data_IF_713739597853
#
_entry.id   IF_713739597853
#
_cell.length_a   1.000
_cell.length_b   1.000
_cell.length_c   1.000
_cell.angle_alpha   90.00
_cell.angle_beta   90.00
_cell.angle_gamma   90.00
#
_symmetry.space_group_name_H-M   'P 1'
#
loop_
_entity.id
_entity.type
_entity.pdbx_description
1 polymer ?
#
# COMPACT_ATOMS: atom_id res chain seq x y z
N UNK A 1 -61.57 -36.22 18.54
CA UNK A 1 -60.39 -35.45 18.44
C UNK A 1 -60.55 -35.56 16.95
N UNK A 2 -60.74 -34.10 16.74
CA UNK A 2 -60.72 -33.86 15.30
C UNK A 2 -58.71 -33.19 15.05
N UNK A 3 -58.44 -33.77 13.88
CA UNK A 3 -57.16 -32.92 13.39
C UNK A 3 -57.68 -32.34 12.34
N UNK A 4 -57.09 -30.84 12.48
CA UNK A 4 -57.23 -29.98 11.14
C UNK A 4 -56.46 -30.39 10.45
N UNK A 5 -57.05 -30.83 8.99
CA UNK A 5 -56.29 -31.16 7.60
C UNK A 5 -55.15 -29.76 7.68
N UNK A 6 -54.45 -30.39 6.73
CA UNK A 6 -53.59 -29.43 6.39
C UNK A 6 -54.10 -28.22 5.22
N UNK A 7 -53.82 -27.28 5.30
CA UNK A 7 -54.45 -26.06 3.90
C UNK A 7 -53.06 -26.07 3.46
N UNK A 8 -52.99 -26.48 2.51
CA UNK A 8 -52.28 -26.11 0.76
C UNK A 8 -52.72 -24.86 0.60
N UNK A 9 -51.53 -24.08 0.63
CA UNK A 9 -51.86 -22.44 0.20
C UNK A 9 -51.00 -22.68 -1.16
N UNK A 10 -51.80 -22.50 -2.05
CA UNK A 10 -51.43 -22.85 -3.80
C UNK A 10 -50.57 -21.58 -3.74
N UNK A 11 -49.41 -21.70 -4.07
CA UNK A 11 -48.21 -20.86 -4.40
C UNK A 11 -48.61 -20.45 -5.69
N UNK A 12 -49.21 -19.68 -6.48
CA UNK A 12 -49.55 -19.14 -7.50
C UNK A 12 -47.92 -19.22 -8.69
N UNK A 13 -48.21 -19.46 -10.07
CA UNK A 13 -47.04 -19.70 -10.79
C UNK A 13 -46.64 -18.56 -11.00
N UNK A 14 -47.19 -16.90 -10.65
CA UNK A 14 -47.05 -15.78 -10.71
C UNK A 14 -46.00 -14.90 -9.15
N UNK A 15 -46.25 -15.90 -8.39
CA UNK A 15 -45.56 -15.49 -7.17
C UNK A 15 -44.35 -15.80 -7.43
N UNK A 16 -43.87 -17.25 -8.08
CA UNK A 16 -42.91 -18.54 -7.87
C UNK A 16 -42.06 -17.48 -9.29
N UNK A 17 -42.70 -16.90 -9.74
CA UNK A 17 -41.76 -15.99 -11.00
C UNK A 17 -41.44 -14.64 -10.52
N UNK A 18 -41.84 -13.88 -9.83
CA UNK A 18 -41.54 -12.39 -8.86
C UNK A 18 -40.53 -13.24 -8.37
N UNK A 19 -40.51 -14.20 -7.35
CA UNK A 19 -39.54 -14.99 -6.69
C UNK A 19 -38.56 -15.03 -7.06
N UNK A 20 -38.95 -15.98 -8.31
CA UNK A 20 -37.23 -16.36 -9.09
C UNK A 20 -36.65 -14.97 -9.95
N UNK A 21 -37.37 -14.00 -10.65
CA UNK A 21 -36.73 -13.06 -10.85
C UNK A 21 -35.88 -12.02 -10.00
N UNK A 22 -36.47 -12.08 -8.90
CA UNK A 22 -35.69 -10.97 -7.39
C UNK A 22 -34.95 -11.82 -6.87
N UNK A 23 -34.88 -13.37 -6.81
CA UNK A 23 -33.60 -14.34 -6.71
C UNK A 23 -32.60 -14.24 -7.74
N UNK A 24 -32.96 -13.82 -9.25
CA UNK A 24 -32.04 -13.69 -10.30
C UNK A 24 -31.02 -11.99 -10.36
N UNK A 25 -32.12 -11.36 -10.02
CA UNK A 25 -31.51 -9.91 -9.42
C UNK A 25 -30.71 -10.01 -8.21
N UNK A 26 -30.80 -10.59 -7.14
CA UNK A 26 -30.09 -10.51 -5.98
C UNK A 26 -28.45 -11.02 -6.61
N UNK A 27 -28.67 -12.53 -7.45
CA UNK A 27 -27.73 -13.35 -7.80
C UNK A 27 -26.60 -12.31 -8.64
N UNK A 28 -27.47 -11.14 -9.63
CA UNK A 28 -26.66 -10.61 -10.43
C UNK A 28 -25.97 -9.00 -9.62
N UNK A 29 -26.61 -8.65 -8.74
CA UNK A 29 -26.06 -7.98 -7.87
C UNK A 29 -24.70 -8.45 -7.05
N UNK A 30 -24.79 -9.45 -6.45
CA UNK A 30 -23.57 -10.64 -5.72
C UNK A 30 -22.57 -10.68 -6.77
N UNK A 31 -22.92 -11.42 -8.40
CA UNK A 31 -21.72 -11.18 -9.37
C UNK A 31 -21.39 -9.93 -9.67
N UNK A 32 -22.08 -8.90 -9.25
CA UNK A 32 -21.14 -7.87 -9.82
C UNK A 32 -20.35 -7.20 -8.63
N UNK A 33 -19.80 -7.72 -7.72
CA UNK A 33 -18.76 -7.69 -6.66
C UNK A 33 -17.64 -8.40 -7.16
N UNK A 34 -17.48 -8.20 -8.36
CA UNK A 34 -16.09 -8.84 -8.91
C UNK A 34 -14.91 -7.89 -8.35
N UNK A 35 -14.44 -8.43 -6.85
CA UNK A 35 -13.80 -7.42 -6.08
C UNK A 35 -12.29 -7.02 -7.18
N UNK A 36 -12.10 -6.32 -7.49
CA UNK A 36 -10.35 -6.21 -7.86
C UNK A 36 -9.39 -6.13 -6.12
N UNK A 37 -8.67 -7.53 -6.86
CA UNK A 37 -8.04 -7.74 -5.42
C UNK A 37 -6.76 -7.11 -5.95
N UNK A 38 -5.85 -6.18 -5.21
CA UNK A 38 -4.58 -5.99 -5.73
C UNK A 38 -3.75 -6.84 -4.36
N UNK A 39 -2.72 -7.31 -4.16
CA UNK A 39 -1.71 -7.94 -3.34
C UNK A 39 -0.64 -6.63 -3.50
N UNK A 40 -1.08 -6.35 -1.92
CA UNK A 40 0.42 -5.54 -1.09
C UNK A 40 1.35 -5.89 -0.73
N UNK A 41 2.59 -5.32 -1.50
CA UNK A 41 3.96 -5.75 -1.46
C UNK A 41 4.51 -5.14 0.18
N UNK A 42 4.29 -3.77 -0.09
CA UNK A 42 4.65 -3.00 1.14
C UNK A 42 3.85 -1.11 1.02
N UNK A 43 4.10 -1.05 2.38
CA UNK A 43 2.62 0.02 2.69
C UNK A 43 4.15 0.64 3.90
N UNK A 44 3.66 1.75 3.45
CA UNK A 44 3.97 1.95 4.64
C UNK A 44 4.10 3.59 5.18
N UNK A 45 3.32 4.53 6.17
CA UNK A 45 2.35 5.43 6.73
C UNK A 45 3.33 6.07 7.86
N UNK A 46 4.34 5.95 8.23
CA UNK A 46 5.25 6.00 9.33
C UNK A 46 4.84 6.23 10.64
N UNK A 47 4.07 5.57 11.22
CA UNK A 47 3.40 5.12 12.53
C UNK A 47 4.82 4.61 13.38
N UNK A 48 4.29 5.03 14.61
CA UNK A 48 6.09 4.88 15.54
C UNK A 48 6.21 3.27 15.38
N UNK A 49 7.28 3.34 15.43
CA UNK A 49 8.34 1.86 15.34
C UNK A 49 8.71 1.98 13.91
N UNK A 50 8.34 2.85 13.23
CA UNK A 50 9.26 2.71 11.52
C UNK A 50 10.68 2.95 11.44
N UNK A 51 11.50 2.66 12.70
CA UNK A 51 12.79 2.61 12.66
C UNK A 51 13.25 1.30 12.84
N UNK A 52 11.91 0.16 13.36
CA UNK A 52 12.34 -1.38 13.25
C UNK A 52 12.38 -1.99 12.12
N UNK A 53 11.61 -1.16 11.07
CA UNK A 53 11.30 -1.31 9.32
C UNK A 53 12.18 -1.28 8.77
N UNK A 54 13.01 -0.24 8.77
CA UNK A 54 13.60 0.85 8.06
C UNK A 54 15.34 0.65 8.52
N UNK A 55 16.51 0.51 7.40
CA UNK A 55 17.87 0.40 7.81
C UNK A 55 18.63 1.44 7.37
N UNK A 56 19.24 2.29 8.09
CA UNK A 56 20.07 3.19 8.20
C UNK A 56 21.56 2.17 6.92
N UNK A 57 22.20 3.00 5.65
CA UNK A 57 23.00 2.65 5.38
C UNK A 57 24.09 3.16 6.08
N UNK A 58 25.47 2.18 5.76
CA UNK A 58 27.01 3.00 6.26
C UNK A 58 27.63 3.20 5.13
N UNK A 59 26.77 2.84 3.33
CA UNK A 59 27.69 3.62 2.05
C UNK A 59 28.09 4.99 2.18
N UNK A 60 27.68 5.88 2.48
CA UNK A 60 28.27 7.07 2.36
C UNK A 60 28.52 7.08 4.33
N UNK A 61 28.80 6.56 5.38
CA UNK A 61 28.97 6.63 6.70
C UNK A 61 29.28 8.02 7.34
N UNK A 62 30.18 8.63 6.60
CA UNK A 62 30.68 9.72 7.27
C UNK A 62 29.88 11.00 6.88
N UNK A 63 29.19 10.72 5.75
CA UNK A 63 28.55 11.44 4.83
C UNK A 63 26.85 11.67 4.74
N UNK A 64 26.19 10.33 5.76
CA UNK A 64 24.75 10.43 5.58
C UNK A 64 24.17 11.52 6.53
N UNK A 65 23.49 12.15 5.73
CA UNK A 65 22.21 12.46 6.62
C UNK A 65 21.28 12.05 7.84
N UNK A 66 20.97 12.81 8.89
CA UNK A 66 19.99 12.48 9.79
C UNK A 66 18.32 12.08 9.02
N UNK A 67 17.99 10.98 9.78
CA UNK A 67 16.47 11.09 9.21
C UNK A 67 15.49 11.59 10.13
N UNK A 68 14.75 11.88 10.06
CA UNK A 68 13.23 11.93 10.97
C UNK A 68 12.09 11.85 10.66
N UNK A 69 11.61 11.84 11.63
CA UNK A 69 9.65 11.56 11.05
C UNK A 69 9.14 12.81 11.73
N UNK A 70 8.15 13.65 10.56
CA UNK A 70 7.36 14.95 10.58
C UNK A 70 6.82 15.47 9.76
N UNK A 71 5.55 15.85 9.76
CA UNK A 71 4.26 16.08 9.36
C UNK A 71 4.65 17.68 8.37
N UNK A 72 5.68 18.34 8.87
CA UNK A 72 6.55 19.29 8.14
C UNK A 72 5.77 20.57 8.98
N UNK A 73 6.27 21.92 8.82
CA UNK A 73 5.71 23.43 8.99
C UNK A 73 4.28 23.56 8.92
N UNK A 74 3.49 23.13 7.70
CA UNK A 74 2.40 22.91 7.07
C UNK A 74 1.60 21.42 7.31
N UNK A 75 0.90 21.29 7.35
CA UNK A 75 0.40 19.68 7.18
C UNK A 75 -1.73 20.22 6.92
N UNK A 76 -2.25 18.59 6.49
CA UNK A 76 -3.81 18.38 6.50
C UNK A 76 -4.26 17.97 7.83
N UNK A 77 -3.07 17.02 7.97
CA UNK A 77 -3.20 16.26 9.63
C UNK A 77 -1.94 15.81 10.26
N UNK A 78 -1.27 16.67 11.75
CA UNK A 78 -0.25 16.50 12.11
C UNK A 78 -0.06 14.89 12.08
N UNK A 79 -1.14 13.87 12.06
CA UNK A 79 -0.36 12.17 11.93
C UNK A 79 0.15 11.91 10.47
N UNK A 80 -0.33 12.85 9.45
CA UNK A 80 0.76 12.31 8.73
C UNK A 80 2.07 12.86 8.31
N UNK A 81 2.46 12.18 9.07
CA UNK A 81 3.91 11.86 9.00
C UNK A 81 4.59 11.20 8.04
N UNK A 82 6.03 11.42 7.32
CA UNK A 82 6.72 11.29 6.66
C UNK A 82 8.10 11.06 6.58
N UNK A 83 8.85 10.47 6.39
CA UNK A 83 10.25 10.48 6.35
C UNK A 83 11.00 11.70 6.11
N UNK A 84 11.57 12.57 6.80
CA UNK A 84 12.25 14.06 6.50
C UNK A 84 13.24 14.37 6.53
N UNK A 85 14.70 14.56 5.85
CA UNK A 85 16.22 15.09 5.62
C UNK A 85 16.61 16.00 6.35
N UNK A 86 17.13 16.04 6.98
CA UNK A 86 17.33 17.13 8.12
C UNK A 86 18.75 18.10 7.62
N UNK A 87 19.73 17.84 7.38
CA UNK A 87 20.97 17.96 6.81
C UNK A 87 21.23 18.31 5.69
N UNK A 88 21.34 19.42 5.05
CA UNK A 88 21.96 19.97 3.63
C UNK A 88 23.41 19.65 3.60
N UNK A 89 23.24 19.44 1.99
CA UNK A 89 24.81 18.41 1.47
C UNK A 89 25.33 17.18 1.98
N UNK A 90 23.90 16.47 2.59
CA UNK A 90 24.06 15.31 2.77
C UNK A 90 23.71 14.13 1.82
N UNK A 91 24.02 13.13 1.56
CA UNK A 91 23.52 11.66 1.46
C UNK A 91 22.39 11.43 2.23
N UNK A 92 21.88 10.59 2.18
CA UNK A 92 19.99 9.80 1.98
C UNK A 92 19.93 8.62 1.61
N UNK A 93 21.09 7.65 2.15
CA UNK A 93 20.27 6.42 2.09
C UNK A 93 19.88 4.87 2.85
N UNK A 94 18.48 5.25 2.93
CA UNK A 94 17.75 3.72 4.09
C UNK A 94 16.78 3.43 3.19
N UNK A 95 16.46 1.82 3.65
CA UNK A 95 16.03 1.08 2.81
C UNK A 95 15.25 0.30 3.87
N UNK A 96 13.72 -0.27 3.33
CA UNK A 96 12.74 -1.40 4.10
C UNK A 96 12.49 -2.49 3.11
N UNK A 97 12.47 -3.46 4.20
CA UNK A 97 12.75 -5.13 3.19
C UNK A 97 11.29 -4.99 3.29
N UNK A 98 10.68 -5.83 1.96
CA UNK A 98 9.46 -6.17 1.85
C UNK A 98 9.87 -8.14 1.58
N UNK A 99 8.69 -8.32 1.55
CA UNK A 99 7.78 -9.65 1.04
C UNK A 99 8.48 -9.77 -0.53
N UNK A 100 9.06 -10.44 -0.87
CA UNK A 100 9.64 -11.05 -2.32
C UNK A 100 8.60 -10.99 -3.08
N UNK A 101 8.87 -10.32 -4.17
CA UNK A 101 7.81 -10.49 -5.44
C UNK A 101 8.52 -10.82 -6.55
N UNK A 102 7.70 -10.95 -7.65
CA UNK A 102 7.98 -11.07 -9.13
C UNK A 102 6.79 -10.42 -9.70
N UNK A 103 6.70 -9.29 -10.26
CA UNK A 103 5.55 -8.79 -11.39
C UNK A 103 5.63 -9.28 -12.94
N UNK A 104 6.46 -10.44 -13.25
CA UNK A 104 6.57 -10.90 -14.53
C UNK A 104 5.41 -11.22 -14.76
N UNK A 105 4.26 -10.86 -16.06
CA UNK A 105 3.46 -10.86 -16.45
C UNK A 105 1.96 -10.29 -15.52
N UNK A 106 2.26 -9.40 -14.53
CA UNK A 106 1.63 -8.92 -13.64
C UNK A 106 1.80 -7.63 -13.96
N UNK A 107 0.78 -6.62 -13.17
CA UNK A 107 0.61 -5.11 -13.24
C UNK A 107 1.59 -4.62 -11.98
N UNK A 108 2.71 -4.18 -11.82
CA UNK A 108 3.04 -3.56 -10.73
C UNK A 108 2.78 -1.84 -10.49
N UNK A 109 2.19 -1.76 -9.24
CA UNK A 109 2.19 -0.31 -9.21
C UNK A 109 3.37 0.17 -8.16
N UNK A 110 3.36 1.05 -8.75
CA UNK A 110 4.28 1.95 -7.09
C UNK A 110 3.64 3.73 -7.46
N UNK A 111 3.87 4.03 -5.81
CA UNK A 111 2.96 4.84 -5.91
C UNK A 111 3.56 5.42 -4.11
N UNK A 112 4.01 6.52 -3.98
CA UNK A 112 4.86 7.36 -3.10
C UNK A 112 4.34 8.93 -2.14
N UNK A 113 4.25 9.77 -1.88
CA UNK A 113 4.21 10.86 -1.78
C UNK A 113 5.50 11.63 -1.67
N UNK A 114 5.47 13.13 -2.12
CA UNK A 114 7.25 13.75 -1.90
C UNK A 114 6.55 14.65 -1.86
N UNK A 115 6.99 15.87 -0.75
CA UNK A 115 6.69 17.23 -0.52
C UNK A 115 8.16 17.60 -0.07
N UNK A 116 8.81 18.69 -1.29
CA UNK A 116 9.53 19.85 -0.63
C UNK A 116 9.48 20.93 -0.01
N UNK A 117 9.03 21.03 1.07
CA UNK A 117 8.97 21.81 1.71
C UNK A 117 9.83 22.86 2.19
N UNK A 118 11.03 22.63 2.53
CA UNK A 118 12.50 23.38 2.33
C UNK A 118 12.36 23.82 0.10
N UNK A 119 12.23 25.08 -0.03
CA UNK A 119 12.89 25.48 -1.60
C UNK A 119 13.49 24.63 -2.09
N UNK A 120 13.51 23.96 -2.60
CA UNK A 120 14.80 22.84 -2.62
C UNK A 120 15.28 22.69 -4.11
N UNK A 121 16.42 24.03 -3.99
CA UNK A 121 17.58 24.17 -4.96
C UNK A 121 17.80 22.59 -5.70
N UNK A 122 18.78 22.32 -5.52
CA UNK A 122 19.27 20.48 -6.11
C UNK A 122 18.88 19.45 -4.62
N UNK A 123 18.36 18.70 -5.19
CA UNK A 123 18.19 17.44 -4.60
C UNK A 123 17.15 16.42 -4.98
N UNK A 124 16.91 15.03 -5.07
CA UNK A 124 16.57 13.78 -5.34
C UNK A 124 14.92 13.73 -4.78
N UNK A 125 14.22 13.38 -5.02
CA UNK A 125 12.74 12.76 -4.39
C UNK A 125 12.53 11.48 -5.43
N UNK A 126 13.14 10.38 -5.16
CA UNK A 126 13.07 9.22 -6.03
C UNK A 126 13.32 7.96 -4.75
N UNK A 127 12.63 6.90 -5.53
CA UNK A 127 12.88 5.65 -4.46
C UNK A 127 13.52 4.70 -5.81
N UNK A 128 13.95 3.58 -4.87
CA UNK A 128 14.58 2.50 -5.60
C UNK A 128 13.78 1.21 -5.52
N UNK A 129 13.68 0.50 -5.85
CA UNK A 129 13.17 -0.73 -5.68
C UNK A 129 14.22 -2.04 -6.27
N UNK A 130 14.99 -2.41 -5.31
CA UNK A 130 16.25 -2.97 -5.12
C UNK A 130 15.67 -4.93 -5.46
N UNK A 131 16.48 -5.79 -5.81
CA UNK A 131 16.81 -7.31 -5.46
C UNK A 131 16.67 -7.32 -4.06
N UNK A 132 16.42 -9.06 -3.61
CA UNK A 132 16.19 -9.37 -2.41
C UNK A 132 17.76 -9.27 -2.14
N UNK A 133 18.47 -9.64 -3.02
CA UNK A 133 19.77 -9.42 -2.56
C UNK A 133 20.43 -8.74 -1.92
N UNK A 134 20.36 -7.83 -1.70
CA UNK A 134 21.12 -6.30 -1.65
C UNK A 134 21.27 -6.26 -0.17
N UNK A 135 22.52 -6.06 0.57
CA UNK A 135 22.57 -5.83 1.55
C UNK A 135 21.92 -4.38 1.80
N UNK A 136 21.29 -4.22 2.78
CA UNK A 136 20.62 -2.77 3.36
C UNK A 136 21.70 -1.96 3.92
N UNK A 137 22.72 -2.48 4.51
CA UNK A 137 23.79 -1.54 5.28
C UNK A 137 24.68 -1.24 4.25
N UNK A 138 24.50 -1.63 3.18
CA UNK A 138 25.84 -0.80 1.97
C UNK A 138 25.05 -0.36 0.98
N UNK A 139 23.76 -0.36 1.05
CA UNK A 139 22.62 0.48 -0.02
C UNK A 139 23.24 2.05 -0.10
N UNK A 140 22.75 2.24 -1.23
CA UNK A 140 22.90 3.44 -2.09
C UNK A 140 22.88 3.75 -3.06
N UNK A 141 23.81 5.39 -4.19
CA UNK A 141 23.75 5.22 -5.25
C UNK A 141 23.90 4.42 -6.10
N UNK A 142 25.56 3.41 -5.90
CA UNK A 142 25.96 2.17 -6.70
C UNK A 142 25.20 0.67 -6.66
N UNK A 143 24.45 1.08 -5.72
CA UNK A 143 23.75 -0.89 -5.48
C UNK A 143 22.85 -0.71 -6.57
N UNK A 144 23.18 -1.71 -6.89
CA UNK A 144 22.05 -2.90 -7.93
C UNK A 144 20.47 -2.71 -7.35
N UNK A 145 19.79 -2.06 -8.65
CA UNK A 145 18.28 -1.67 -8.58
C UNK A 145 17.57 -2.37 -10.05
N UNK A 146 16.07 -2.59 -9.91
CA UNK A 146 15.38 -2.60 -10.64
C UNK A 146 14.71 -1.78 -11.01
N UNK A 147 14.41 -0.99 -10.78
CA UNK A 147 13.47 0.40 -10.95
C UNK A 147 13.94 1.29 -9.93
N UNK A 148 13.83 3.04 -10.96
CA UNK A 148 13.94 4.13 -9.94
C UNK A 148 13.00 4.70 -10.39
#
# INVERSE_FOLDING_TARGET
RYLPRPVNFPITKTAMGKLAIAALGIVAVLALFVTANAEVFFEENFEDGWEDRWVNSEFKSSDEGKWETSAGKFYGDEKNKGLRTTTDYRWYDISAKTASFSNKGKTLVLQYTVKHEQDLDCGGGYIKIAPSSVNQKKWGGDSDYQIM
#
